data_IF_146590031276
#
_entry.id   IF_146590031276
#
_cell.length_a   1.000
_cell.length_b   1.000
_cell.length_c   1.000
_cell.angle_alpha   90.00
_cell.angle_beta   90.00
_cell.angle_gamma   90.00
#
_symmetry.space_group_name_H-M   'P 1'
#
loop_
_entity.id
_entity.type
_entity.pdbx_description
1 polymer ?
#
# COMPACT_ATOMS: atom_id res chain seq x y z
N UNK A 1 -3.50 -40.90 23.73
CA UNK A 1 -2.98 -40.08 23.24
C UNK A 1 -3.96 -38.89 23.36
N UNK A 2 -3.12 -38.19 23.53
CA UNK A 2 -3.08 -36.04 23.47
C UNK A 2 -3.86 -35.87 22.18
N UNK A 3 -4.39 -35.79 21.55
CA UNK A 3 -4.63 -34.86 20.18
C UNK A 3 -4.30 -33.47 20.22
N UNK A 4 -2.81 -33.08 19.76
CA UNK A 4 -1.72 -32.30 19.74
C UNK A 4 -2.84 -31.08 19.12
N UNK A 5 -3.97 -30.33 19.53
CA UNK A 5 -4.36 -29.37 18.81
C UNK A 5 -3.46 -27.95 18.70
N UNK A 6 -3.50 -27.83 17.29
CA UNK A 6 -2.35 -26.73 17.02
C UNK A 6 -2.72 -25.48 17.78
N UNK A 7 -2.90 -24.63 18.51
CA UNK A 7 -3.72 -23.37 18.80
C UNK A 7 -2.74 -22.40 18.26
N UNK A 8 -3.53 -21.83 17.10
CA UNK A 8 -2.89 -21.05 16.34
C UNK A 8 -3.45 -19.45 16.90
N UNK A 9 -2.44 -19.11 17.62
CA UNK A 9 -2.59 -17.56 18.18
C UNK A 9 -2.76 -16.95 17.62
N UNK A 10 -3.98 -16.40 17.00
CA UNK A 10 -4.35 -15.41 15.76
C UNK A 10 -3.77 -13.74 16.54
N UNK A 11 -2.58 -13.56 16.09
CA UNK A 11 -2.05 -12.63 17.18
C UNK A 11 -2.65 -11.50 15.82
N UNK A 12 -3.34 -10.74 16.87
CA UNK A 12 -4.25 -8.98 16.03
C UNK A 12 -3.27 -8.59 15.44
N UNK A 13 -3.16 -7.72 14.55
CA UNK A 13 -2.61 -6.65 13.60
C UNK A 13 -2.77 -5.54 14.17
N UNK A 14 -1.09 -4.95 14.68
CA UNK A 14 -0.77 -3.79 15.26
C UNK A 14 -1.41 -2.71 14.22
N UNK A 15 -0.87 -2.72 12.97
CA UNK A 15 -2.07 -1.92 12.36
C UNK A 15 -3.14 -2.25 11.26
N UNK A 16 -4.08 -1.06 11.43
CA UNK A 16 -5.24 -1.61 10.18
C UNK A 16 -5.66 -0.47 8.80
N UNK A 17 -6.06 -0.56 7.70
CA UNK A 17 -6.12 0.40 6.79
C UNK A 17 -7.95 0.80 7.48
N UNK A 18 -8.16 1.78 7.36
CA UNK A 18 -9.41 2.28 7.76
C UNK A 18 -10.10 2.75 6.98
N UNK A 19 -9.44 3.44 5.35
CA UNK A 19 -9.80 4.05 4.46
C UNK A 19 -8.60 3.97 2.90
N UNK A 20 -9.22 4.29 2.19
CA UNK A 20 -8.54 4.28 0.65
C UNK A 20 -8.92 5.55 -0.32
N UNK A 21 -8.08 6.58 -0.57
CA UNK A 21 -8.64 8.21 -0.87
C UNK A 21 -7.90 8.56 -2.12
N UNK A 22 -8.29 8.58 -3.41
CA UNK A 22 -7.74 9.04 -4.29
C UNK A 22 -7.73 10.57 -4.59
N UNK A 23 -6.28 10.94 -3.57
CA UNK A 23 -5.88 12.32 -3.89
C UNK A 23 -5.72 13.17 -4.66
N UNK A 24 -6.34 14.24 -5.50
CA UNK A 24 -6.44 14.72 -6.82
C UNK A 24 -4.82 15.49 -7.05
N UNK A 25 -4.32 16.14 -6.10
CA UNK A 25 -3.79 17.22 -6.06
C UNK A 25 -2.40 16.68 -5.66
N UNK A 26 -1.79 14.80 -5.34
CA UNK A 26 -0.54 14.69 -5.65
C UNK A 26 -1.00 13.37 -6.94
N UNK A 27 -2.06 13.24 -6.88
CA UNK A 27 -2.25 11.73 -8.43
C UNK A 27 -2.46 10.64 -7.68
N UNK A 28 -2.22 9.97 -6.47
CA UNK A 28 -2.05 8.76 -5.57
C UNK A 28 -3.16 8.42 -4.77
N UNK A 29 -3.41 7.39 -4.95
CA UNK A 29 -3.92 6.86 -3.81
C UNK A 29 -3.29 7.04 -2.15
N UNK A 30 -4.21 7.36 -1.19
CA UNK A 30 -3.74 7.68 -0.08
C UNK A 30 -4.31 6.70 0.93
N UNK A 31 -3.88 5.91 2.25
CA UNK A 31 -4.78 5.04 2.88
C UNK A 31 -4.35 6.07 4.41
N UNK A 32 -5.52 6.15 5.11
CA UNK A 32 -5.60 6.50 6.67
C UNK A 32 -5.32 4.92 7.07
N UNK A 33 -4.56 5.03 8.09
CA UNK A 33 -4.02 3.74 9.11
C UNK A 33 -4.53 4.44 10.13
N UNK A 34 -4.78 3.33 11.52
CA UNK A 34 -4.90 3.24 12.17
C UNK A 34 -3.87 2.26 13.52
N UNK A 35 -3.47 2.59 14.60
CA UNK A 35 -2.48 1.80 15.72
C UNK A 35 -3.28 2.01 16.63
N UNK A 36 -3.60 1.88 17.73
CA UNK A 36 -4.34 1.88 18.84
C UNK A 36 -5.30 3.03 18.65
N UNK A 37 -5.06 4.32 19.07
CA UNK A 37 -6.21 5.35 19.04
C UNK A 37 -5.67 6.58 18.23
N UNK A 38 -4.10 5.83 17.28
CA UNK A 38 -3.51 7.23 16.52
C UNK A 38 -3.98 6.94 14.94
N UNK A 39 -4.58 8.18 14.17
CA UNK A 39 -4.60 7.61 12.71
C UNK A 39 -3.77 8.78 12.07
N UNK A 40 -2.90 8.03 11.08
CA UNK A 40 -2.24 8.74 10.25
C UNK A 40 -1.95 8.21 8.60
N UNK A 41 -2.12 9.20 7.74
CA UNK A 41 -2.02 9.07 6.21
C UNK A 41 -0.94 8.78 6.22
N UNK A 42 -0.71 8.04 5.01
CA UNK A 42 0.24 7.43 3.95
C UNK A 42 -0.08 6.89 2.55
N UNK A 43 1.16 7.11 1.56
CA UNK A 43 0.95 6.55 0.06
C UNK A 43 0.96 5.25 -0.01
N UNK A 44 0.49 4.34 -0.84
CA UNK A 44 1.21 3.26 -1.01
C UNK A 44 2.83 2.78 -1.54
N UNK A 45 3.53 3.91 -1.97
CA UNK A 45 4.59 4.25 -1.44
C UNK A 45 5.35 4.17 -0.76
N UNK A 46 4.94 4.98 0.46
CA UNK A 46 5.67 5.21 2.02
C UNK A 46 5.31 3.97 2.75
N UNK A 47 3.91 3.21 2.53
CA UNK A 47 4.00 1.83 3.35
C UNK A 47 4.73 0.71 2.64
N UNK A 48 4.95 0.75 1.16
CA UNK A 48 5.59 -0.28 0.65
C UNK A 48 7.17 -0.43 0.90
N UNK A 49 7.81 0.58 1.24
CA UNK A 49 8.92 1.15 2.07
C UNK A 49 9.04 1.00 3.62
N UNK A 50 8.16 1.62 4.10
CA UNK A 50 8.24 0.60 5.62
C UNK A 50 7.56 -0.55 5.86
N UNK A 51 8.11 -1.11 5.92
CA UNK A 51 8.59 -2.89 6.27
C UNK A 51 7.75 -2.91 7.64
N UNK A 52 8.21 -2.36 8.73
CA UNK A 52 7.89 -2.48 9.99
C UNK A 52 6.34 -2.51 10.12
N UNK A 53 5.47 -1.11 9.19
CA UNK A 53 3.67 -0.84 8.98
C UNK A 53 3.56 -2.11 8.54
N UNK A 54 4.09 -2.25 7.01
CA UNK A 54 3.78 -3.27 6.20
C UNK A 54 3.51 -4.67 6.70
N UNK A 55 4.18 -5.17 7.54
CA UNK A 55 4.48 -6.60 7.44
C UNK A 55 3.46 -6.39 9.07
N UNK A 56 2.61 -5.78 9.78
CA UNK A 56 2.10 -5.83 10.93
C UNK A 56 0.59 -5.63 10.80
N UNK A 57 0.31 -5.37 9.32
CA UNK A 57 -0.94 -5.00 8.39
C UNK A 57 -1.50 -6.17 8.07
N UNK A 58 -3.10 -6.72 8.38
CA UNK A 58 -3.55 -7.63 8.05
C UNK A 58 -3.19 -8.11 6.69
N UNK A 59 -3.20 -9.19 6.06
CA UNK A 59 -2.79 -10.09 4.69
C UNK A 59 -3.32 -9.06 3.77
N UNK A 60 -4.64 -9.19 3.74
CA UNK A 60 -5.53 -7.89 3.31
C UNK A 60 -5.79 -6.89 2.53
N UNK A 61 -4.68 -5.89 3.85
CA UNK A 61 -4.42 -4.60 3.79
C UNK A 61 -2.82 -4.60 2.94
N UNK A 62 -2.32 -5.55 3.02
CA UNK A 62 -0.54 -5.90 2.54
C UNK A 62 -0.81 -5.93 1.13
N UNK A 63 -2.14 -7.10 0.84
CA UNK A 63 -2.40 -6.62 -0.70
C UNK A 63 -2.87 -5.79 -1.18
N UNK A 64 -3.42 -4.83 -1.03
CA UNK A 64 -3.87 -3.78 -1.07
C UNK A 64 -3.07 -2.73 -1.50
N UNK A 65 -2.22 -2.70 -0.80
CA UNK A 65 -1.04 -1.75 -0.04
C UNK A 65 0.23 -2.22 -1.81
N UNK A 66 0.30 -3.81 -1.74
CA UNK A 66 1.05 -3.92 -2.74
C UNK A 66 0.78 -3.96 -4.16
N UNK A 67 -0.61 -3.89 -4.73
CA UNK A 67 -1.20 -4.17 -5.37
C UNK A 67 -1.49 -2.23 -6.17
N UNK A 68 -1.93 -1.30 -5.40
CA UNK A 68 -1.85 -0.71 -5.60
C UNK A 68 -0.32 0.54 -5.89
N UNK A 69 0.89 0.21 -4.94
CA UNK A 69 2.04 0.40 -4.79
C UNK A 69 2.81 0.27 -6.40
N UNK A 70 2.46 -1.03 -7.06
CA UNK A 70 2.76 -1.59 -8.40
C UNK A 70 1.82 -0.90 -9.39
N UNK A 71 0.66 -0.54 -9.18
CA UNK A 71 0.01 0.01 -10.43
C UNK A 71 0.45 1.44 -10.78
N UNK A 72 0.20 2.00 -9.22
CA UNK A 72 0.92 2.97 -9.28
C UNK A 72 2.59 3.68 -10.36
N UNK A 73 3.45 2.71 -9.94
CA UNK A 73 4.63 2.89 -10.42
C UNK A 73 4.62 2.04 -12.22
N UNK A 74 3.80 1.23 -12.60
CA UNK A 74 3.69 1.38 -14.03
C UNK A 74 3.08 2.23 -14.63
N UNK A 75 1.78 2.85 -14.49
CA UNK A 75 1.62 4.06 -14.54
C UNK A 75 2.29 5.37 -14.86
N UNK A 76 3.11 5.48 -13.63
CA UNK A 76 3.78 6.70 -13.77
C UNK A 76 5.26 6.29 -15.21
N UNK A 77 5.44 5.19 -14.98
CA UNK A 77 6.13 4.86 -16.04
C UNK A 77 5.82 5.17 -17.42
N UNK A 78 4.53 4.63 -17.65
CA UNK A 78 3.93 4.63 -18.87
C UNK A 78 3.86 6.27 -19.21
N UNK A 79 3.39 7.24 -18.66
CA UNK A 79 3.54 8.38 -18.59
C UNK A 79 4.78 9.36 -19.03
N UNK A 80 6.18 8.96 -18.27
CA UNK A 80 7.08 9.17 -18.74
C UNK A 80 7.88 8.52 -19.58
N UNK A 81 7.26 7.19 -20.91
CA UNK A 81 7.67 7.01 -21.99
C UNK A 81 6.82 7.43 -23.04
N UNK A 82 5.75 8.44 -22.63
CA UNK A 82 4.58 8.43 -23.53
C UNK A 82 5.18 10.11 -23.80
N UNK A 83 5.62 10.79 -22.58
CA UNK A 83 6.28 11.83 -22.82
C UNK A 83 7.54 12.25 -23.07
N UNK A 84 8.33 10.99 -23.41
CA UNK A 84 9.69 10.98 -23.82
C UNK A 84 9.31 10.46 -25.47
N UNK A 85 8.57 10.10 -25.69
CA UNK A 85 7.94 9.84 -26.82
C UNK A 85 7.37 11.02 -28.19
N UNK A 86 6.68 11.56 -27.36
CA UNK A 86 6.53 12.71 -27.58
C UNK A 86 7.90 14.12 -27.80
N UNK A 87 8.00 13.91 -26.77
CA UNK A 87 9.61 14.83 -27.14
C UNK A 87 10.21 14.53 -28.11
N UNK A 88 9.99 13.54 -28.89
CA UNK A 88 11.09 12.83 -29.69
C UNK A 88 10.62 13.04 -30.83
N UNK A 89 9.13 12.92 -30.92
CA UNK A 89 7.94 13.12 -33.02
C UNK A 89 8.09 14.70 -32.69
N UNK A 90 8.57 15.77 -31.86
CA UNK A 90 8.24 17.22 -32.09
C UNK A 90 9.39 17.85 -32.58
N UNK A 91 10.47 17.16 -32.32
CA UNK A 91 11.66 17.40 -33.82
C UNK A 91 11.64 17.30 -35.20
#
# INVERSE_FOLDING_TARGET
>A
MLKGEKIILAVEPEYKILSKKFNRDIRQYVFTIKKAEIQFDRTANELALDKSILFSLPSEDIYDVGYTHGSEAVLKERVALLETKRKLNSK
#
